data_IF_482080962696
#
_entry.id   IF_482080962696
#
_cell.length_a   1.000
_cell.length_b   1.000
_cell.length_c   1.000
_cell.angle_alpha   90.00
_cell.angle_beta   90.00
_cell.angle_gamma   90.00
#
_symmetry.space_group_name_H-M   'P 1'
#
loop_
_entity.id
_entity.type
_entity.pdbx_description
1 polymer ?
#
# COMPACT_ATOMS: atom_id res chain seq x y z
N UNK A 1 -4.68 10.86 15.48
CA UNK A 1 -3.56 11.64 14.40
C UNK A 1 -3.43 10.72 13.22
N UNK A 2 -3.95 10.93 12.23
CA UNK A 2 -3.09 9.58 10.92
C UNK A 2 -1.70 10.32 10.38
N UNK A 3 -0.55 9.66 10.64
CA UNK A 3 0.70 10.24 10.83
C UNK A 3 0.78 9.69 8.41
N UNK A 4 1.18 10.66 7.89
CA UNK A 4 1.05 9.67 6.45
C UNK A 4 2.52 9.59 5.93
N UNK A 5 3.04 8.22 5.70
CA UNK A 5 3.86 7.44 5.73
C UNK A 5 5.12 8.68 4.51
N UNK A 6 5.73 9.32 5.00
CA UNK A 6 6.62 10.36 4.14
C UNK A 6 6.88 9.72 2.81
N UNK A 7 7.50 8.67 2.80
CA UNK A 7 7.62 8.01 1.25
C UNK A 7 6.61 7.32 0.59
N UNK A 8 5.64 6.78 1.15
CA UNK A 8 4.93 6.15 0.47
C UNK A 8 3.78 7.23 0.19
N UNK A 9 3.24 8.18 0.73
CA UNK A 9 2.22 9.56 0.78
C UNK A 9 2.25 10.18 -0.67
N UNK A 10 3.50 10.38 -1.20
CA UNK A 10 3.72 10.80 -2.50
C UNK A 10 3.06 9.88 -3.50
N UNK A 11 2.85 8.40 -3.77
CA UNK A 11 2.36 7.78 -4.57
C UNK A 11 0.68 7.46 -4.20
N UNK A 12 0.20 8.38 -2.76
CA UNK A 12 -1.19 7.68 -2.72
C UNK A 12 -1.99 7.74 -3.74
N UNK A 13 -1.88 8.69 -4.68
CA UNK A 13 -2.94 9.18 -5.92
C UNK A 13 -2.66 7.87 -7.13
N UNK A 14 -1.88 7.48 -6.56
CA UNK A 14 -1.23 6.01 -7.71
C UNK A 14 -1.70 4.63 -7.24
N UNK A 15 -2.37 4.42 -6.15
CA UNK A 15 -2.83 3.76 -5.09
C UNK A 15 -4.58 3.22 -5.00
N UNK A 16 -5.07 2.73 -5.34
CA UNK A 16 -6.11 2.09 -5.02
C UNK A 16 -6.30 1.09 -4.01
N UNK A 17 -7.34 1.43 -3.26
CA UNK A 17 -7.37 0.75 -1.99
C UNK A 17 -8.29 0.07 -1.90
N UNK A 18 -9.05 -0.98 -1.71
CA UNK A 18 -10.25 -1.37 -1.99
C UNK A 18 -10.59 -2.45 -0.62
N UNK A 19 -11.65 -2.74 -0.26
CA UNK A 19 -11.92 -3.63 0.87
C UNK A 19 -12.72 -4.69 0.12
N UNK A 20 -12.67 -5.98 -0.67
CA UNK A 20 -13.30 -6.66 -0.74
C UNK A 20 -13.55 -7.89 0.62
N UNK A 21 -14.34 -8.71 0.79
CA UNK A 21 -15.00 -9.23 1.62
C UNK A 21 -14.25 -8.74 3.16
N UNK A 22 -13.53 -9.31 3.59
CA UNK A 22 -11.94 -9.64 4.65
C UNK A 22 -11.01 -9.01 4.46
N UNK A 23 -10.72 -8.76 3.54
CA UNK A 23 -9.46 -8.68 2.36
C UNK A 23 -9.30 -6.47 2.36
N UNK A 24 -7.80 -6.33 2.23
CA UNK A 24 -8.09 -4.91 1.48
C UNK A 24 -7.22 -4.93 0.85
N UNK A 25 -7.14 -4.85 -0.27
CA UNK A 25 -6.65 -5.01 -1.69
C UNK A 25 -5.96 -3.53 -2.45
N UNK A 26 -4.75 -3.74 -2.17
CA UNK A 26 -4.11 -2.61 -2.92
C UNK A 26 -4.14 -2.91 -4.39
N UNK A 27 -3.69 -1.80 -5.63
CA UNK A 27 -3.64 -2.02 -6.72
C UNK A 27 -2.95 -0.52 -7.39
N UNK A 28 -2.40 -0.49 -7.86
CA UNK A 28 -1.79 0.41 -8.93
C UNK A 28 0.04 0.20 -8.84
N UNK A 29 0.65 1.26 -9.18
CA UNK A 29 2.06 1.28 -9.30
C UNK A 29 3.02 1.80 -8.66
N UNK A 30 3.92 1.17 -8.48
CA UNK A 30 5.22 1.97 -7.61
C UNK A 30 6.37 2.15 -8.36
N UNK A 31 7.35 2.88 -8.19
CA UNK A 31 8.57 3.26 -8.54
C UNK A 31 9.71 1.98 -8.78
N UNK A 32 9.76 1.52 -7.66
CA UNK A 32 10.47 0.41 -7.35
C UNK A 32 10.09 -0.57 -6.28
N UNK A 33 10.60 -1.42 -5.74
CA UNK A 33 10.58 -2.54 -5.55
C UNK A 33 10.29 -2.86 -3.62
N UNK A 34 11.42 -1.97 -3.56
CA UNK A 34 11.52 -0.86 -1.86
C UNK A 34 10.03 -0.15 -1.72
N UNK A 35 9.35 0.22 -2.42
CA UNK A 35 8.47 1.33 -1.89
C UNK A 35 6.77 0.16 -1.48
N UNK A 36 6.68 -0.97 -2.26
CA UNK A 36 6.34 -1.88 -2.64
C UNK A 36 6.14 -2.73 -1.17
N UNK A 37 7.25 -2.97 -1.00
CA UNK A 37 7.77 -4.03 0.35
C UNK A 37 7.34 -3.45 1.43
N UNK A 38 7.30 -1.88 1.57
CA UNK A 38 6.73 -1.32 3.01
C UNK A 38 5.31 -0.56 3.04
N UNK A 39 4.61 -0.77 1.99
CA UNK A 39 3.30 -0.59 2.33
C UNK A 39 2.51 -1.99 2.84
N UNK A 40 2.44 -2.93 3.11
CA UNK A 40 2.05 -3.76 3.61
C UNK A 40 2.36 -3.41 5.87
N UNK A 41 3.75 -3.82 5.73
CA UNK A 41 4.09 -3.07 7.54
C UNK A 41 3.66 -2.19 8.02
N UNK A 42 3.37 -0.67 7.21
CA UNK A 42 2.57 0.54 6.94
C UNK A 42 1.68 0.50 7.48
N UNK A 43 0.39 -0.06 6.98
CA UNK A 43 -0.64 -0.78 6.69
C UNK A 43 -0.92 -1.40 8.48
N UNK A 44 0.02 -2.23 8.75
CA UNK A 44 -0.47 -2.74 9.61
C UNK A 44 0.45 -1.90 11.17
N UNK A 45 1.06 -1.03 10.90
CA UNK A 45 1.87 -0.07 11.82
C UNK A 45 -0.31 1.09 11.43
N UNK A 46 -0.72 1.07 10.78
CA UNK A 46 -1.64 2.07 11.22
C UNK A 46 -2.83 1.02 11.97
N UNK A 47 -2.38 -0.15 12.70
CA UNK A 47 -3.93 -0.28 13.21
C UNK A 47 -5.05 -1.45 12.41
N UNK A 48 -4.10 -1.65 10.80
CA UNK A 48 -5.38 -2.78 10.58
C UNK A 48 -5.19 -4.21 10.53
N UNK A 49 -5.96 -5.15 11.12
CA UNK A 49 -5.94 -6.23 11.26
C UNK A 49 -6.24 -7.04 10.23
N UNK A 50 -7.59 -6.74 9.08
CA UNK A 50 -7.60 -7.23 8.23
C UNK A 50 -6.85 -7.95 7.30
N UNK A 51 -6.97 -8.96 6.28
CA UNK A 51 -6.14 -9.18 5.55
C UNK A 51 -5.72 -8.37 4.48
N UNK A 52 -4.14 -7.90 4.27
CA UNK A 52 -3.60 -7.32 3.33
C UNK A 52 -3.32 -7.96 1.64
N UNK A 53 -3.56 -7.61 0.64
CA UNK A 53 -3.56 -8.12 -0.71
C UNK A 53 -2.41 -7.55 -1.23
N UNK A 54 -1.69 -7.52 -1.45
CA UNK A 54 -0.52 -6.44 -2.21
C UNK A 54 -0.46 -6.73 -3.69
N UNK A 55 -1.19 -6.28 -5.00
CA UNK A 55 -1.34 -6.48 -6.01
C UNK A 55 -0.92 -4.89 -6.89
N UNK A 56 0.19 -4.38 -5.72
CA UNK A 56 0.64 -3.18 -6.65
C UNK A 56 1.72 -3.90 -7.69
N UNK A 57 1.70 -3.32 -9.06
CA UNK A 57 2.99 -3.55 -9.87
C UNK A 57 4.23 -2.59 -9.42
N UNK A 58 5.45 -3.15 -9.79
CA UNK A 58 6.77 -2.33 -10.01
C UNK A 58 6.58 -1.70 -11.06
N UNK A 59 7.02 -0.39 -11.67
CA UNK A 59 6.82 -0.08 -13.20
C UNK A 59 8.38 -0.72 -13.48
N UNK A 60 8.42 -1.41 -14.58
CA UNK A 60 9.89 -1.98 -14.79
C UNK A 60 10.65 -0.71 -15.48
N UNK A 61 11.75 -0.53 -14.73
CA UNK A 61 13.03 0.92 -14.71
C UNK A 61 13.42 0.17 -16.45
#
# INVERSE_FOLDING_TARGET
>A
MIRVHERLGAYAARLQVTVENTAIILRGTLPNQELRSELVPTIRRAGVLWQVKNRVDVAAS
#
